data_IF_353428820417
#
_entry.id   IF_353428820417
#
_cell.length_a   1.000
_cell.length_b   1.000
_cell.length_c   1.000
_cell.angle_alpha   90.00
_cell.angle_beta   90.00
_cell.angle_gamma   90.00
#
_symmetry.space_group_name_H-M   'P 1'
#
loop_
_entity.id
_entity.type
_entity.pdbx_description
1 polymer ?
#
# COMPACT_ATOMS: atom_id res chain seq x y z
N UNK A 1 14.73 1.10 -12.06
CA UNK A 1 15.13 1.33 -11.21
C UNK A 1 16.46 2.49 -10.70
N UNK A 2 17.27 1.51 -11.51
CA UNK A 2 18.72 2.75 -11.09
C UNK A 2 18.64 4.59 -11.33
N UNK A 3 17.24 4.70 -12.78
CA UNK A 3 17.72 5.93 -12.91
C UNK A 3 16.93 6.48 -12.16
N UNK A 4 15.50 5.90 -11.39
CA UNK A 4 14.99 6.55 -9.74
C UNK A 4 15.59 6.75 -9.21
N UNK A 5 16.73 5.74 -8.92
CA UNK A 5 17.13 5.58 -7.30
C UNK A 5 18.41 6.92 -7.16
N UNK A 6 18.81 7.21 -8.69
CA UNK A 6 19.98 8.38 -9.00
C UNK A 6 19.78 9.34 -8.52
N UNK A 7 18.38 9.79 -9.09
CA UNK A 7 17.86 10.99 -8.47
C UNK A 7 17.49 11.93 -7.18
N UNK A 8 17.47 10.55 -6.27
CA UNK A 8 17.01 10.66 -4.85
C UNK A 8 18.62 11.02 -4.13
N UNK A 9 19.43 11.01 -4.90
CA UNK A 9 20.43 11.45 -4.38
C UNK A 9 20.64 13.21 -4.39
N UNK A 10 20.73 14.01 -3.47
CA UNK A 10 20.91 15.39 -3.68
C UNK A 10 20.68 15.75 -2.21
N UNK A 11 20.75 17.23 -2.39
CA UNK A 11 20.78 18.27 -1.37
C UNK A 11 19.00 18.23 -1.22
N UNK A 12 18.95 18.10 -1.77
CA UNK A 12 17.02 18.27 -1.35
C UNK A 12 16.45 17.39 0.12
N UNK A 13 15.16 17.73 1.00
CA UNK A 13 15.38 17.47 2.16
C UNK A 13 15.34 15.78 2.42
N UNK A 14 16.25 15.73 3.16
CA UNK A 14 16.86 13.91 3.50
C UNK A 14 15.33 13.64 3.82
N UNK A 15 14.89 12.07 3.31
CA UNK A 15 13.80 11.91 3.46
C UNK A 15 14.84 11.19 4.91
N UNK A 16 13.42 10.78 5.67
CA UNK A 16 13.37 10.19 7.15
C UNK A 16 13.79 8.91 7.42
N UNK A 17 12.83 8.08 6.46
CA UNK A 17 13.00 6.80 6.50
C UNK A 17 12.15 6.23 4.60
N UNK A 18 12.19 5.27 4.34
CA UNK A 18 11.40 4.73 2.66
C UNK A 18 10.78 3.73 3.58
N UNK A 19 9.75 4.13 2.80
CA UNK A 19 8.62 2.37 2.78
C UNK A 19 9.06 1.71 1.45
N UNK A 20 8.60 0.29 1.89
CA UNK A 20 9.02 -0.50 0.60
C UNK A 20 8.30 -1.49 0.44
N UNK A 21 6.57 -1.34 0.05
CA UNK A 21 5.18 -2.27 0.23
C UNK A 21 5.66 -3.41 -1.18
N UNK A 22 6.79 -4.27 -0.82
CA UNK A 22 6.93 -5.41 -2.45
C UNK A 22 7.12 -5.38 -3.62
N UNK A 23 6.53 -6.40 -4.10
CA UNK A 23 6.31 -6.70 -5.41
C UNK A 23 7.86 -6.50 -6.80
N UNK A 24 9.17 -7.47 -5.74
CA UNK A 24 10.19 -6.94 -6.63
C UNK A 24 10.65 -7.88 -8.07
N UNK A 25 9.63 -9.22 -7.61
CA UNK A 25 10.06 -9.96 -9.26
C UNK A 25 8.81 -9.62 -10.20
N UNK A 26 9.10 -9.85 -11.55
CA UNK A 26 8.23 -10.02 -12.83
C UNK A 26 7.24 -10.11 -12.33
N UNK A 27 6.34 -10.13 -14.06
CA UNK A 27 4.95 -10.92 -14.26
C UNK A 27 5.09 -11.87 -15.11
N UNK A 28 6.43 -12.80 -14.81
CA UNK A 28 6.52 -13.82 -15.80
C UNK A 28 6.30 -15.06 -14.77
N UNK A 29 5.48 -14.84 -14.43
CA UNK A 29 5.16 -16.00 -13.27
C UNK A 29 5.40 -17.87 -14.03
N UNK A 30 5.06 -17.91 -14.71
CA UNK A 30 4.94 -19.24 -15.31
C UNK A 30 6.58 -19.90 -15.40
N UNK A 31 7.41 -19.35 -15.19
CA UNK A 31 8.42 -19.83 -15.35
C UNK A 31 9.12 -19.64 -14.81
N UNK A 32 8.75 -18.72 -13.24
CA UNK A 32 10.04 -18.20 -12.07
C UNK A 32 10.47 -19.99 -11.18
N UNK A 33 11.88 -19.67 -10.88
CA UNK A 33 12.30 -20.47 -9.98
C UNK A 33 12.61 -19.88 -8.22
N UNK A 34 12.93 -20.46 -7.51
CA UNK A 34 13.18 -19.55 -6.37
C UNK A 34 14.27 -19.22 -6.08
N UNK A 35 15.22 -19.67 -6.41
CA UNK A 35 16.67 -18.68 -7.40
C UNK A 35 16.41 -17.42 -7.74
N UNK A 36 15.59 -17.42 -8.75
CA UNK A 36 15.22 -16.15 -9.56
C UNK A 36 14.74 -14.85 -8.77
N UNK A 37 13.37 -15.61 -7.47
CA UNK A 37 13.19 -15.00 -6.93
C UNK A 37 14.07 -13.57 -6.02
N UNK A 38 14.78 -14.99 -5.47
CA UNK A 38 15.92 -14.44 -4.34
C UNK A 38 17.26 -13.36 -5.17
N UNK A 39 17.60 -14.07 -6.20
CA UNK A 39 18.19 -13.15 -7.15
C UNK A 39 17.55 -11.62 -7.23
N UNK A 40 16.22 -11.66 -7.11
CA UNK A 40 15.42 -9.74 -7.30
C UNK A 40 15.58 -9.51 -6.14
N UNK A 41 15.39 -10.44 -5.18
CA UNK A 41 15.65 -9.22 -4.01
C UNK A 41 16.56 -9.45 -3.59
N UNK A 42 17.82 -9.92 -4.30
CA UNK A 42 19.11 -9.45 -3.43
C UNK A 42 19.43 -8.36 -4.51
N UNK A 43 19.03 -8.26 -5.59
CA UNK A 43 19.60 -7.37 -6.73
C UNK A 43 19.06 -5.86 -5.91
N UNK A 44 17.61 -5.96 -5.93
CA UNK A 44 17.05 -4.62 -5.81
C UNK A 44 17.39 -4.39 -4.41
N UNK A 45 17.52 -5.25 -2.90
CA UNK A 45 18.29 -4.48 -1.92
C UNK A 45 19.04 -3.74 -1.90
N UNK A 46 19.77 -4.52 -3.17
CA UNK A 46 21.15 -3.88 -3.36
C UNK A 46 21.53 -2.52 -3.57
N UNK A 47 20.74 -2.47 -4.61
CA UNK A 47 20.73 -1.16 -5.36
C UNK A 47 19.97 -0.46 -4.53
N UNK A 48 18.76 -0.78 -3.38
CA UNK A 48 18.49 0.23 -2.45
C UNK A 48 19.27 0.92 -1.45
N UNK A 49 20.06 -0.45 -1.23
CA UNK A 49 21.15 0.25 0.14
C UNK A 49 22.48 0.81 -0.97
N UNK A 50 22.68 1.08 -2.20
CA UNK A 50 24.07 1.59 -2.72
C UNK A 50 23.42 2.86 -3.07
N UNK A 51 22.22 3.23 -3.17
CA UNK A 51 21.77 4.66 -3.62
C UNK A 51 20.78 5.56 -3.14
N UNK A 52 20.41 4.99 -1.44
CA UNK A 52 19.46 5.52 -0.36
C UNK A 52 20.86 5.60 1.00
N UNK A 53 21.95 4.52 0.74
CA UNK A 53 22.86 4.71 1.66
C UNK A 53 22.56 4.59 3.37
N UNK A 54 22.35 5.45 4.21
CA UNK A 54 22.19 5.33 5.40
C UNK A 54 20.88 5.52 5.61
N UNK A 55 19.99 5.73 4.63
CA UNK A 55 18.23 5.95 4.82
C UNK A 55 18.02 4.78 4.96
N UNK A 56 17.16 4.44 6.67
CA UNK A 56 16.53 3.61 6.67
C UNK A 56 15.45 2.86 5.95
N UNK A 57 15.09 2.05 5.55
CA UNK A 57 14.55 1.07 4.38
C UNK A 57 14.02 0.32 5.16
N UNK A 58 12.27 0.43 5.00
CA UNK A 58 11.06 -0.29 5.93
C UNK A 58 10.73 -1.92 4.98
N UNK A 59 10.81 -2.18 4.64
CA UNK A 59 9.99 -3.08 3.39
C UNK A 59 8.89 -4.13 4.09
N UNK A 60 7.73 -4.22 3.02
CA UNK A 60 6.56 -5.27 3.20
C UNK A 60 6.79 -6.10 2.42
N UNK A 61 6.46 -7.43 2.48
CA UNK A 61 6.39 -8.58 1.63
C UNK A 61 4.98 -8.29 0.53
N UNK A 62 5.49 -8.19 -0.82
CA UNK A 62 4.21 -8.38 -1.82
C UNK A 62 3.65 -9.65 -2.41
N UNK A 63 2.88 -9.72 -3.29
CA UNK A 63 2.64 -11.00 -3.92
C UNK A 63 3.43 -11.68 -4.78
N UNK A 64 3.97 -11.29 -5.35
CA UNK A 64 4.73 -11.87 -6.26
C UNK A 64 6.41 -12.40 -5.40
N UNK A 65 6.58 -12.34 -4.36
CA UNK A 65 7.86 -12.16 -3.94
C UNK A 65 7.93 -14.32 -3.83
N UNK A 66 6.60 -14.76 -3.77
CA UNK A 66 7.36 -16.13 -3.40
C UNK A 66 7.09 -16.93 -4.84
N UNK A 67 7.34 -18.10 -5.60
CA UNK A 67 6.96 -18.65 -6.59
C UNK A 67 6.44 -20.39 -5.99
N UNK A 68 5.50 -20.76 -6.06
CA UNK A 68 4.10 -20.13 -7.02
C UNK A 68 4.01 -18.19 -6.65
N UNK A 69 3.74 -17.33 -7.77
CA UNK A 69 2.68 -16.55 -7.12
C UNK A 69 1.82 -16.72 -6.23
N UNK A 70 1.78 -15.50 -5.36
CA UNK A 70 0.71 -15.85 -4.52
C UNK A 70 0.60 -16.67 -3.46
N UNK A 71 1.32 -17.71 -3.21
CA UNK A 71 1.69 -19.26 -2.62
C UNK A 71 2.94 -18.87 -1.38
N UNK A 72 1.85 -18.25 -0.25
CA UNK A 72 2.45 -18.15 0.98
C UNK A 72 1.72 -19.05 1.99
N UNK A 73 1.99 -20.06 2.15
CA UNK A 73 1.72 -21.22 3.07
C UNK A 73 1.92 -20.69 4.31
N UNK A 74 1.06 -20.55 5.47
CA UNK A 74 1.25 -20.45 6.82
C UNK A 74 2.38 -21.15 7.44
N UNK A 75 2.49 -20.45 8.68
CA UNK A 75 3.28 -21.03 9.71
C UNK A 75 2.97 -22.23 10.20
N UNK A 76 1.96 -22.96 9.72
CA UNK A 76 1.82 -24.73 10.18
C UNK A 76 1.94 -25.43 9.14
N UNK A 77 2.49 -24.67 8.30
CA UNK A 77 3.34 -25.89 7.00
C UNK A 77 4.50 -25.92 7.01
N UNK A 78 4.96 -26.74 7.11
CA UNK A 78 6.47 -27.26 7.23
C UNK A 78 7.49 -27.09 6.42
N UNK A 79 8.26 -27.85 6.58
CA UNK A 79 9.44 -28.41 5.63
C UNK A 79 9.93 -28.00 4.15
N UNK A 80 10.32 -28.13 3.02
CA UNK A 80 10.26 -27.50 2.00
C UNK A 80 9.47 -26.75 1.01
N UNK A 81 8.01 -27.17 1.67
CA UNK A 81 6.77 -26.21 1.11
C UNK A 81 6.65 -25.48 1.72
N UNK A 82 7.20 -24.77 3.31
CA UNK A 82 6.87 -23.58 3.48
C UNK A 82 7.71 -22.33 3.05
N UNK A 83 7.46 -21.10 3.37
CA UNK A 83 8.02 -19.78 2.70
C UNK A 83 9.41 -19.62 3.94
N UNK A 84 10.10 -20.63 4.38
CA UNK A 84 11.08 -20.29 5.14
C UNK A 84 11.90 -20.23 4.53
N UNK A 85 12.46 -20.42 3.09
CA UNK A 85 13.08 -20.26 2.40
C UNK A 85 13.31 -18.50 1.37
N UNK A 86 12.25 -18.09 1.52
CA UNK A 86 11.76 -16.89 1.47
C UNK A 86 12.52 -15.69 2.55
N UNK A 87 11.58 -15.91 3.80
CA UNK A 87 11.79 -15.05 4.97
C UNK A 87 12.80 -15.26 5.19
N UNK A 88 13.87 -16.21 5.32
CA UNK A 88 15.41 -16.39 6.27
C UNK A 88 15.95 -15.68 4.86
N UNK A 89 15.88 -15.48 3.51
CA UNK A 89 16.64 -14.60 2.47
C UNK A 89 16.16 -12.83 2.82
N UNK A 90 14.91 -12.81 2.84
CA UNK A 90 14.33 -11.55 3.12
C UNK A 90 15.08 -10.65 4.81
N UNK A 91 15.43 -11.61 5.93
CA UNK A 91 15.96 -11.10 7.09
C UNK A 91 17.83 -11.27 6.50
N UNK A 92 17.99 -11.96 5.97
CA UNK A 92 19.62 -11.77 5.76
C UNK A 92 19.46 -10.50 4.76
N UNK A 93 18.93 -10.18 3.78
CA UNK A 93 18.55 -9.05 3.04
C UNK A 93 18.24 -7.93 3.61
N UNK A 94 17.68 -7.80 4.80
CA UNK A 94 17.21 -6.63 5.44
C UNK A 94 17.48 -6.31 6.78
N UNK A 95 18.60 -6.81 7.32
CA UNK A 95 19.48 -7.05 8.77
C UNK A 95 20.25 -6.08 8.63
N UNK A 96 20.15 -4.93 7.97
CA UNK A 96 20.70 -3.37 8.16
C UNK A 96 20.28 -2.57 8.31
N UNK A 97 18.33 -2.66 8.27
CA UNK A 97 17.60 -2.07 8.26
C UNK A 97 16.42 -2.53 9.38
N UNK A 98 16.74 -3.64 9.75
CA UNK A 98 15.55 -3.74 10.94
C UNK A 98 16.16 -4.39 12.19
N UNK A 99 15.71 -4.54 13.49
CA UNK A 99 16.16 -4.46 14.88
C UNK A 99 16.65 -6.48 14.74
N UNK A 100 16.84 -6.97 15.68
CA UNK A 100 16.66 -8.41 15.74
C UNK A 100 15.91 -8.90 16.09
N UNK A 101 14.70 -8.27 17.11
CA UNK A 101 13.03 -8.64 17.61
C UNK A 101 12.34 -8.88 15.72
N UNK A 102 12.78 -7.83 15.12
CA UNK A 102 11.68 -7.58 14.37
C UNK A 102 11.96 -8.81 12.91
N UNK A 103 13.62 -8.81 12.93
CA UNK A 103 14.19 -10.32 12.07
C UNK A 103 13.49 -11.74 12.62
N UNK A 104 12.79 -11.62 13.93
CA UNK A 104 12.50 -12.60 14.50
C UNK A 104 11.23 -13.17 13.89
N UNK A 105 10.14 -12.18 14.04
CA UNK A 105 8.77 -11.97 13.51
C UNK A 105 8.81 -12.50 11.86
N UNK A 106 9.99 -11.57 10.65
CA UNK A 106 10.07 -11.80 10.07
C UNK A 106 10.22 -13.41 9.31
N UNK A 107 10.85 -13.76 10.07
CA UNK A 107 11.48 -15.25 9.55
C UNK A 107 10.67 -15.92 9.81
N UNK A 108 9.67 -16.06 10.89
CA UNK A 108 8.64 -16.90 11.39
C UNK A 108 7.58 -16.47 10.34
N UNK A 109 7.08 -15.50 9.96
CA UNK A 109 5.74 -15.36 9.12
C UNK A 109 5.76 -13.70 8.01
N UNK A 110 6.90 -13.08 7.73
CA UNK A 110 6.87 -12.73 6.99
C UNK A 110 6.29 -10.72 7.60
N UNK A 111 5.81 -10.55 8.54
CA UNK A 111 5.54 -9.07 9.02
C UNK A 111 6.55 -8.97 10.22
N UNK A 112 6.69 -7.53 10.84
CA UNK A 112 7.14 -7.48 12.39
C UNK A 112 7.09 -6.00 12.40
N UNK A 113 7.07 -6.00 13.54
CA UNK A 113 7.18 -4.04 14.19
C UNK A 113 8.35 -3.58 14.44
N UNK A 114 8.62 -2.29 14.61
CA UNK A 114 9.82 -1.71 15.10
C UNK A 114 9.64 -0.68 15.41
N UNK A 115 10.08 0.47 16.73
CA UNK A 115 10.03 2.28 16.37
C UNK A 115 10.93 2.77 15.72
N UNK A 116 10.29 3.56 15.01
CA UNK A 116 10.96 4.53 13.90
C UNK A 116 11.73 5.61 14.84
N UNK A 117 10.74 6.30 15.35
CA UNK A 117 11.29 7.41 16.28
C UNK A 117 10.82 7.09 17.63
N UNK A 118 11.08 8.39 18.40
CA UNK A 118 10.67 8.08 19.70
C UNK A 118 9.01 8.81 19.34
N UNK A 119 7.75 8.19 19.66
CA UNK A 119 6.36 8.14 20.02
C UNK A 119 5.77 7.94 18.55
N UNK A 120 6.61 6.83 17.41
CA UNK A 120 6.39 6.57 16.34
C UNK A 120 7.04 5.10 16.10
N UNK A 121 5.59 4.19 15.89
CA UNK A 121 6.10 2.39 16.17
C UNK A 121 5.55 2.49 14.40
N UNK A 122 6.37 1.48 13.82
CA UNK A 122 5.76 1.03 12.26
C UNK A 122 5.26 -0.39 12.13
N UNK A 123 4.47 -0.86 11.71
CA UNK A 123 4.21 -2.03 11.80
C UNK A 123 4.08 -2.22 9.94
N UNK A 124 4.84 -3.59 10.14
CA UNK A 124 4.79 -3.88 8.67
C UNK A 124 4.04 -5.97 8.33
N UNK A 125 3.12 -5.49 7.90
CA UNK A 125 2.23 -6.39 7.42
C UNK A 125 2.23 -7.49 6.35
N UNK A 126 2.16 -8.64 6.57
CA UNK A 126 2.14 -9.50 5.58
C UNK A 126 0.45 -9.67 4.78
N UNK A 127 0.37 -8.95 3.78
CA UNK A 127 -0.86 -9.08 3.21
C UNK A 127 -1.74 -10.62 2.61
N UNK A 128 -0.22 -11.42 1.98
CA UNK A 128 -0.60 -12.56 1.59
C UNK A 128 -2.02 -13.25 2.35
N UNK A 129 -1.28 -13.44 3.84
CA UNK A 129 -2.50 -14.37 4.71
C UNK A 129 -3.77 -13.68 4.78
N UNK A 130 -4.22 -12.29 3.90
CA UNK A 130 -5.67 -12.19 3.82
C UNK A 130 -6.26 -12.08 2.25
N UNK A 131 -5.27 -12.46 1.20
CA UNK A 131 -5.40 -12.40 -0.29
C UNK A 131 -5.99 -13.66 -0.59
N UNK A 132 -7.34 -13.25 -1.75
CA UNK A 132 -8.12 -14.14 -2.43
C UNK A 132 -7.18 -15.24 -3.24
N UNK A 133 -6.30 -14.72 -3.70
CA UNK A 133 -5.28 -15.59 -4.47
C UNK A 133 -4.51 -16.38 -4.30
N UNK A 134 -4.26 -16.54 -2.73
CA UNK A 134 -3.20 -17.19 -1.76
C UNK A 134 -4.21 -18.32 -1.26
N UNK A 135 -3.83 -19.86 -2.40
CA UNK A 135 -4.31 -21.15 -2.13
C UNK A 135 -4.53 -22.19 -1.06
N UNK A 136 -3.38 -21.54 -0.53
CA UNK A 136 -2.92 -22.13 1.20
C UNK A 136 -4.00 -22.01 1.87
N UNK A 137 -4.86 -20.96 1.99
CA UNK A 137 -5.56 -20.61 2.97
C UNK A 137 -7.29 -20.96 2.32
N UNK A 138 -6.96 -21.93 1.53
CA UNK A 138 -8.04 -23.18 1.68
C UNK A 138 -8.10 -24.44 2.38
N UNK A 139 -7.01 -24.56 3.31
CA UNK A 139 -6.68 -25.44 4.12
C UNK A 139 -7.43 -24.95 5.86
N UNK A 140 -6.80 -23.49 5.82
CA UNK A 140 -7.69 -22.57 7.24
C UNK A 140 -6.76 -21.14 6.56
N UNK A 141 -7.96 -20.32 6.37
CA UNK A 141 -8.46 -18.58 7.00
C UNK A 141 -8.33 -18.09 7.95
N UNK A 142 -8.60 -19.05 8.89
CA UNK A 142 -8.63 -18.55 10.08
C UNK A 142 -6.97 -17.58 11.04
N UNK A 143 -7.16 -15.97 10.67
CA UNK A 143 -6.08 -15.24 11.07
C UNK A 143 -4.83 -16.30 10.79
N UNK A 144 -4.27 -16.62 9.44
CA UNK A 144 -2.86 -17.09 9.17
C UNK A 144 -1.59 -16.30 10.07
N UNK A 145 -1.23 -17.92 10.69
CA UNK A 145 0.14 -16.90 11.64
C UNK A 145 -0.01 -16.19 12.94
N UNK A 146 -1.26 -16.00 13.27
CA UNK A 146 -2.11 -15.03 14.14
C UNK A 146 -1.36 -13.74 14.32
N UNK A 147 -1.54 -13.17 12.82
CA UNK A 147 -1.02 -11.77 12.48
C UNK A 147 -2.14 -10.70 12.85
N UNK A 148 -3.22 -11.00 13.05
CA UNK A 148 -4.21 -9.95 13.39
C UNK A 148 -4.37 -9.81 14.72
N UNK A 149 -4.44 -10.78 15.50
CA UNK A 149 -4.07 -11.24 17.24
C UNK A 149 -2.87 -10.60 17.91
N UNK A 150 -1.97 -10.42 16.83
CA UNK A 150 -0.56 -10.06 16.83
C UNK A 150 -0.64 -8.36 17.31
N UNK A 151 -1.49 -7.93 15.81
CA UNK A 151 -1.39 -6.69 15.66
C UNK A 151 -2.29 -5.71 16.90
N UNK A 152 -3.32 -6.35 17.08
CA UNK A 152 -4.52 -6.49 17.97
C UNK A 152 -3.24 -5.83 19.52
N UNK A 153 -2.16 -6.68 20.03
CA UNK A 153 -1.66 -6.50 20.95
C UNK A 153 0.31 -5.70 20.84
N UNK A 154 -0.11 -5.14 19.41
CA UNK A 154 1.33 -4.50 19.29
C UNK A 154 0.60 -2.98 19.24
N UNK A 155 -0.55 -2.99 18.90
CA UNK A 155 -1.81 -1.53 18.96
C UNK A 155 -1.69 -1.40 19.75
N UNK A 156 -2.71 -2.33 20.85
CA UNK A 156 -3.01 -2.08 22.25
C UNK A 156 -1.67 -1.51 23.56
N UNK A 157 -0.12 -1.83 23.25
CA UNK A 157 0.87 -1.39 23.76
C UNK A 157 1.86 -0.35 23.53
N UNK A 158 0.94 -0.37 22.00
CA UNK A 158 1.14 1.15 21.26
C UNK A 158 0.57 2.30 22.24
N UNK A 159 -0.88 2.22 22.14
CA UNK A 159 -1.70 2.80 23.00
C UNK A 159 -0.99 3.25 24.01
N UNK A 160 -1.15 2.45 25.15
CA UNK A 160 -0.32 2.32 26.96
C UNK A 160 0.88 3.22 26.94
N UNK A 161 1.59 3.03 25.37
CA UNK A 161 3.15 3.69 25.80
C UNK A 161 2.46 5.34 25.06
N UNK A 162 1.19 5.41 24.53
CA UNK A 162 0.95 7.00 23.56
C UNK A 162 1.96 7.02 22.81
N UNK A 163 2.35 5.91 22.13
CA UNK A 163 2.77 6.03 20.95
C UNK A 163 1.97 5.97 19.59
N UNK A 164 2.23 6.57 18.25
CA UNK A 164 1.13 6.81 17.38
C UNK A 164 2.20 5.46 16.57
N UNK A 165 1.02 5.20 15.22
CA UNK A 165 1.35 3.85 14.41
C UNK A 165 1.38 3.72 13.00
N UNK A 166 2.32 4.01 12.26
CA UNK A 166 2.09 3.26 10.88
C UNK A 166 1.96 2.19 10.40
N UNK A 167 1.05 1.92 9.65
CA UNK A 167 0.73 0.12 9.33
C UNK A 167 1.12 0.47 7.85
N UNK A 168 2.05 -0.72 7.10
CA UNK A 168 2.56 -0.69 5.46
C UNK A 168 1.91 -2.15 5.26
N UNK A 169 1.81 -2.72 4.13
CA UNK A 169 1.35 -3.52 3.59
C UNK A 169 1.48 -3.58 1.90
N UNK A 170 1.42 -4.80 1.52
CA UNK A 170 1.21 -5.01 0.08
C UNK A 170 -0.17 -4.56 -0.71
N UNK A 171 -1.14 -5.84 -0.70
CA UNK A 171 -2.72 -5.46 -0.52
C UNK A 171 -3.55 -4.68 0.05
N UNK A 172 -4.13 -4.26 -0.65
CA UNK A 172 -4.81 -2.95 0.41
C UNK A 172 -5.72 -3.69 1.09
N UNK A 173 -6.67 -3.56 2.06
CA UNK A 173 -7.52 -4.17 2.97
C UNK A 173 -8.88 -4.61 2.51
N UNK A 174 -9.17 -3.14 1.40
CA UNK A 174 -10.80 -3.48 0.55
C UNK A 174 -10.52 -4.60 0.04
N UNK A 175 -9.16 -5.15 -0.45
CA UNK A 175 -8.96 -6.53 -1.35
C UNK A 175 -8.85 -8.05 -0.78
N UNK A 176 -8.69 -7.68 0.51
CA UNK A 176 -8.55 -9.14 1.26
C UNK A 176 -9.71 -9.44 1.49
N UNK A 177 -9.78 -11.42 1.96
CA UNK A 177 -11.03 -12.29 2.05
C UNK A 177 -11.77 -11.51 3.30
N UNK A 178 -13.17 -11.63 2.99
CA UNK A 178 -14.17 -10.89 4.20
C UNK A 178 -13.99 -11.00 5.35
N UNK A 179 -13.50 -11.58 6.08
CA UNK A 179 -13.46 -12.09 7.34
C UNK A 179 -12.45 -11.53 7.67
N UNK A 180 -11.37 -12.00 6.99
CA UNK A 180 -9.59 -10.91 7.77
C UNK A 180 -10.52 -9.70 7.26
N UNK A 181 -10.41 -8.70 6.23
CA UNK A 181 -10.54 -7.54 5.97
C UNK A 181 -12.03 -7.14 7.30
N UNK A 182 -12.87 -7.58 7.43
CA UNK A 182 -13.59 -6.84 8.49
C UNK A 182 -12.80 -7.08 9.89
N UNK A 183 -12.44 -7.90 10.09
CA UNK A 183 -11.49 -8.22 11.49
C UNK A 183 -10.57 -6.94 11.91
N UNK A 184 -9.81 -6.51 10.13
CA UNK A 184 -8.78 -5.52 10.22
C UNK A 184 -9.62 -4.21 10.08
N UNK A 185 -10.69 -4.12 9.66
CA UNK A 185 -11.43 -2.56 9.66
C UNK A 185 -11.97 -2.28 11.25
N UNK A 186 -12.48 -3.48 11.83
CA UNK A 186 -12.67 -3.32 13.20
C UNK A 186 -11.58 -2.99 14.34
N UNK A 187 -10.41 -3.45 13.80
CA UNK A 187 -9.38 -2.82 14.43
C UNK A 187 -8.93 -1.80 14.33
N UNK A 188 -8.23 -1.33 12.86
CA UNK A 188 -8.59 -0.02 12.63
C UNK A 188 -9.54 0.82 13.36
N UNK A 189 -10.72 0.94 13.51
CA UNK A 189 -11.81 1.36 14.32
C UNK A 189 -11.24 1.45 15.86
N UNK A 190 -11.03 0.90 16.64
CA UNK A 190 -10.62 0.39 17.75
C UNK A 190 -9.21 1.07 18.35
N UNK A 191 -8.48 1.43 17.48
CA UNK A 191 -7.23 2.07 17.36
C UNK A 191 -7.00 2.93 16.30
N UNK A 192 -8.45 4.14 16.32
CA UNK A 192 -8.36 5.28 15.77
C UNK A 192 -7.58 6.36 15.98
N UNK A 193 -7.40 6.47 17.52
CA UNK A 193 -6.46 7.20 18.26
C UNK A 193 -5.08 7.08 18.11
N UNK A 194 -4.96 6.19 17.59
CA UNK A 194 -3.24 5.30 18.05
C UNK A 194 -2.66 5.08 16.20
N UNK A 195 -3.35 4.68 15.98
CA UNK A 195 -2.78 4.86 13.71
C UNK A 195 -3.37 5.91 13.48
N UNK A 196 -1.79 6.30 13.08
CA UNK A 196 -1.56 7.93 12.25
C UNK A 196 -2.01 7.47 10.77
N UNK A 197 -1.25 7.18 10.25
CA UNK A 197 -0.84 6.38 8.79
C UNK A 197 -1.11 4.84 8.60
N UNK A 198 -1.64 5.00 7.59
CA UNK A 198 -1.75 3.31 6.62
C UNK A 198 -1.40 3.57 5.03
N UNK A 199 -0.02 2.59 4.80
CA UNK A 199 0.29 2.95 3.48
C UNK A 199 0.54 1.26 2.75
N UNK A 200 -0.15 1.74 1.45
CA UNK A 200 -0.16 -0.10 0.55
C UNK A 200 0.32 -0.06 -0.78
N UNK A 201 -0.19 -0.81 -1.27
CA UNK A 201 0.67 -0.77 -2.97
C UNK A 201 -0.07 -1.67 -3.46
N UNK A 202 0.15 -2.67 -4.47
CA UNK A 202 -0.54 -4.16 -5.28
C UNK A 202 -1.15 -3.32 -6.35
N UNK A 203 -2.08 -2.44 -6.04
CA UNK A 203 -2.90 -1.73 -7.64
C UNK A 203 -2.25 -1.25 -8.14
N UNK A 204 -1.01 -1.15 -8.41
CA UNK A 204 -0.37 -0.39 -9.33
C UNK A 204 -0.77 1.57 -9.99
N UNK A 205 -1.92 1.46 -9.31
CA UNK A 205 -2.42 3.05 -9.50
C UNK A 205 -2.70 4.10 -8.31
N UNK A 206 -2.99 5.04 -8.82
CA UNK A 206 -2.69 5.94 -7.28
C UNK A 206 -4.17 6.60 -6.96
N UNK A 207 -4.50 6.06 -5.81
CA UNK A 207 -5.87 6.03 -4.97
C UNK A 207 -5.47 5.36 -3.58
N UNK A 208 -6.69 5.58 -3.17
CA UNK A 208 -6.36 5.71 -1.40
C UNK A 208 -8.18 4.28 -0.74
N UNK A 209 -8.11 3.82 0.03
CA UNK A 209 -9.17 3.70 0.70
C UNK A 209 -9.60 4.21 2.07
N UNK A 210 -10.82 4.38 2.45
CA UNK A 210 -11.58 5.06 3.45
C UNK A 210 -12.18 4.04 4.05
N UNK A 211 -11.83 4.51 5.65
CA UNK A 211 -12.87 3.82 7.05
C UNK A 211 -13.48 4.54 7.50
N UNK A 212 -14.67 4.15 7.74
CA UNK A 212 -15.21 5.16 8.73
C UNK A 212 -16.00 4.27 9.54
N UNK A 213 -16.22 5.02 10.89
CA UNK A 213 -17.18 3.88 12.33
C UNK A 213 -18.05 2.94 12.08
N UNK A 214 -18.10 1.76 12.33
CA UNK A 214 -18.89 0.58 12.46
C UNK A 214 -20.04 0.55 12.43
N UNK A 215 -20.71 1.63 13.51
CA UNK A 215 -21.93 2.10 13.68
C UNK A 215 -22.65 2.11 12.67
N UNK A 216 -22.33 3.22 12.38
CA UNK A 216 -23.11 3.92 10.61
C UNK A 216 -22.44 4.21 9.99
N UNK A 217 -21.10 4.06 9.49
CA UNK A 217 -20.09 4.11 8.21
C UNK A 217 -20.41 5.48 7.48
N UNK A 218 -20.28 6.28 8.61
CA UNK A 218 -20.53 8.10 8.15
C UNK A 218 -19.46 8.91 8.89
N UNK A 219 -18.79 8.41 9.59
CA UNK A 219 -17.77 9.35 10.45
C UNK A 219 -16.18 9.02 9.86
N UNK A 220 -15.14 9.76 9.14
CA UNK A 220 -14.86 9.03 8.27
C UNK A 220 -13.35 8.81 9.82
N UNK A 221 -12.79 7.58 10.00
CA UNK A 221 -11.72 7.63 11.27
C UNK A 221 -10.28 7.33 10.59
N UNK A 222 -10.10 6.41 9.28
CA UNK A 222 -9.12 6.66 8.85
C UNK A 222 -9.33 6.59 7.05
N UNK A 223 -7.45 6.51 6.65
CA UNK A 223 -7.23 6.31 5.30
C UNK A 223 -5.66 5.55 5.05
N UNK A 224 -6.02 5.05 4.06
CA UNK A 224 -5.12 3.90 3.59
C UNK A 224 -4.81 4.05 2.25
N UNK A 225 -3.47 4.76 2.51
CA UNK A 225 -2.75 5.58 0.94
C UNK A 225 -2.14 4.27 -0.01
N UNK A 226 -2.94 4.33 -0.94
CA UNK A 226 -2.35 2.99 -2.15
C UNK A 226 -1.81 4.01 -3.03
N UNK A 227 -0.50 3.97 -3.07
CA UNK A 227 0.94 4.12 -3.55
C UNK A 227 0.87 3.93 -5.28
N UNK A 228 1.30 4.24 -6.32
CA UNK A 228 1.16 3.96 -7.57
C UNK A 228 2.62 2.87 -7.61
N UNK A 229 2.57 2.07 -8.38
CA UNK A 229 3.74 1.89 -9.06
C UNK A 229 5.06 2.23 -9.55
N UNK A 230 6.11 1.57 -9.11
CA UNK A 230 7.22 1.89 -10.28
C UNK A 230 6.94 1.25 -12.04
N UNK A 231 6.34 0.35 -11.71
CA UNK A 231 6.57 -0.49 -13.02
C UNK A 231 5.36 -0.10 -13.80
N UNK A 232 5.64 -0.38 -14.93
CA UNK A 232 4.63 0.19 -15.96
C UNK A 232 3.54 -0.59 -16.68
N UNK A 233 3.44 -1.83 -15.71
CA UNK A 233 1.78 -3.05 -15.40
C UNK A 233 0.62 -2.50 -15.05
N UNK A 234 -0.22 -2.07 -16.06
CA UNK A 234 -0.17 -2.28 -17.44
C UNK A 234 -0.38 -0.63 -17.91
N UNK A 235 0.02 -0.75 -19.05
CA UNK A 235 0.01 0.92 -19.81
C UNK A 235 0.35 2.11 -18.79
N UNK A 236 0.60 2.04 -17.70
CA UNK A 236 1.08 3.02 -16.86
C UNK A 236 2.55 3.79 -17.36
N UNK A 237 2.93 5.27 -16.78
CA UNK A 237 4.37 5.64 -16.56
C UNK A 237 4.47 5.22 -15.32
N UNK A 238 6.06 4.76 -15.01
CA UNK A 238 6.52 4.26 -13.74
C UNK A 238 6.44 5.89 -12.83
N UNK A 239 6.16 5.39 -11.44
CA UNK A 239 6.03 6.06 -10.68
C UNK A 239 6.56 6.13 -8.88
N UNK A 240 6.84 7.34 -8.20
CA UNK A 240 6.42 6.77 -6.73
C UNK A 240 6.25 7.92 -6.47
N UNK A 241 6.13 7.80 -4.98
CA UNK A 241 5.24 8.96 -3.65
C UNK A 241 6.53 9.21 -2.90
N UNK A 242 6.01 10.38 -2.71
CA UNK A 242 6.49 11.04 -1.10
C UNK A 242 5.98 11.81 -0.19
N UNK A 243 5.71 11.00 0.85
CA UNK A 243 4.57 11.66 1.93
C UNK A 243 5.41 12.93 2.98
N UNK A 244 4.30 14.01 3.28
CA UNK A 244 5.07 15.00 4.25
C UNK A 244 4.39 14.85 5.47
N UNK A 245 4.95 14.23 6.41
CA UNK A 245 4.65 13.77 7.78
C UNK A 245 4.38 14.51 9.12
N UNK A 246 3.77 14.74 9.80
CA UNK A 246 4.12 15.51 10.96
C UNK A 246 5.45 15.12 11.85
N UNK A 247 5.85 15.85 12.27
CA UNK A 247 7.56 16.16 12.57
C UNK A 247 7.94 15.10 13.37
N UNK A 248 9.17 15.46 14.06
CA UNK A 248 9.58 14.38 15.44
C UNK A 248 10.03 15.42 16.31
N UNK A 249 8.55 15.63 17.21
CA UNK A 249 8.38 16.21 18.00
C UNK A 249 7.35 15.77 19.18
N UNK A 250 7.96 16.27 21.08
CA UNK A 250 7.06 15.52 21.95
C UNK A 250 5.49 16.39 21.38
N UNK A 251 4.52 15.35 21.28
CA UNK A 251 2.79 15.06 20.96
C UNK A 251 2.91 15.00 19.64
N UNK A 252 3.61 15.08 18.57
CA UNK A 252 3.59 15.05 16.81
C UNK A 252 1.94 14.03 17.30
N UNK A 253 1.53 14.41 15.93
CA UNK A 253 0.21 13.42 15.18
C UNK A 253 1.04 12.12 14.42
N UNK A 254 2.26 12.58 14.07
CA UNK A 254 2.77 11.56 12.95
C UNK A 254 2.21 11.61 11.68
N UNK A 255 0.78 12.21 11.68
CA UNK A 255 0.03 11.60 10.35
C UNK A 255 0.71 12.10 9.01
N UNK A 256 -0.15 12.14 7.96
CA UNK A 256 0.45 12.50 6.66
C UNK A 256 -0.03 13.88 6.74
N UNK A 257 0.36 14.83 6.57
CA UNK A 257 0.24 16.37 5.88
C UNK A 257 -0.15 16.35 4.64
N UNK A 258 0.39 16.06 3.61
CA UNK A 258 0.71 16.10 2.22
C UNK A 258 1.13 15.10 1.66
N UNK A 259 0.91 14.93 0.15
CA UNK A 259 1.50 13.44 -0.15
C UNK A 259 2.17 14.02 -2.07
N UNK A 260 3.45 13.90 -2.74
CA UNK A 260 3.78 14.62 -3.86
C UNK A 260 3.81 12.99 -4.91
N UNK A 261 3.38 12.63 -5.88
CA UNK A 261 4.09 11.74 -7.32
C UNK A 261 4.55 11.94 -7.69
N UNK A 262 5.26 11.72 -7.99
CA UNK A 262 6.69 11.93 -9.40
C UNK A 262 6.50 10.67 -10.52
N UNK A 263 6.72 10.85 -11.27
CA UNK A 263 6.27 10.09 -12.67
C UNK A 263 8.05 10.02 -13.79
N UNK A 264 8.08 8.97 -14.36
CA UNK A 264 8.93 9.29 -15.58
C UNK A 264 8.01 9.04 -16.71
N UNK A 265 7.92 10.04 -17.95
CA UNK A 265 6.80 10.58 -18.58
C UNK A 265 7.84 9.21 -19.94
N UNK A 266 7.18 7.85 -20.40
CA UNK A 266 7.97 7.20 -21.06
C UNK A 266 7.95 7.71 -22.44
N UNK A 267 7.16 8.78 -22.74
CA UNK A 267 7.10 9.24 -24.52
C UNK A 267 8.11 10.47 -24.66
N UNK A 268 8.43 11.01 -23.35
CA UNK A 268 9.64 11.49 -23.54
C UNK A 268 11.18 11.09 -23.60
N UNK A 269 11.14 10.31 -22.51
CA UNK A 269 12.66 9.27 -21.99
C UNK A 269 12.54 8.45 -22.78
N UNK A 270 12.25 8.13 -23.83
CA UNK A 270 11.90 6.80 -25.08
C UNK A 270 12.69 7.71 -26.45
N UNK A 271 12.40 9.12 -26.21
CA UNK A 271 12.68 9.54 -27.55
C UNK A 271 14.30 9.57 -27.65
N UNK A 272 14.87 9.04 -29.06
CA UNK A 272 16.47 8.58 -29.07
C UNK A 272 17.25 9.89 -28.38
N UNK A 273 18.56 9.20 -27.64
CA UNK A 273 19.11 10.33 -27.18
C UNK A 273 18.66 10.88 -25.84
N UNK A 274 17.29 10.98 -25.47
CA UNK A 274 17.02 11.53 -24.56
C UNK A 274 17.19 10.49 -23.21
N UNK A 275 17.72 11.66 -21.56
CA UNK A 275 17.98 11.25 -20.70
C UNK A 275 16.85 11.27 -19.61
N UNK A 276 17.14 9.98 -18.84
CA UNK A 276 15.36 9.46 -18.18
C UNK A 276 15.44 11.03 -17.21
N UNK A 277 14.33 11.63 -16.79
CA UNK A 277 13.88 12.64 -16.12
C UNK A 277 12.34 12.27 -15.47
N UNK A 278 12.88 12.33 -14.01
CA UNK A 278 11.72 12.12 -12.90
C UNK A 278 11.18 13.71 -12.79
N UNK A 279 9.64 13.38 -12.59
CA UNK A 279 9.46 15.04 -12.27
C UNK A 279 8.09 14.57 -11.80
N UNK A 280 7.77 15.70 -10.92
CA UNK A 280 6.67 15.66 -9.77
C UNK A 280 5.17 16.30 -11.11
N UNK A 281 4.48 15.05 -10.62
CA UNK A 281 3.50 14.83 -11.48
C UNK A 281 2.01 15.75 -10.48
N UNK A 282 2.29 15.93 -9.42
CA UNK A 282 1.49 16.57 -8.54
C UNK A 282 1.14 16.13 -6.89
N UNK A 283 1.01 17.18 -6.34
CA UNK A 283 0.94 17.72 -4.98
C UNK A 283 -0.66 17.32 -4.31
N UNK A 284 -0.96 16.69 -3.28
CA UNK A 284 -2.40 16.27 -3.61
C UNK A 284 -3.36 17.50 -3.01
N UNK A 285 -2.93 18.14 -2.00
CA UNK A 285 -3.48 19.31 -1.47
C UNK A 285 -3.59 20.24 -2.80
N UNK A 286 -2.58 20.56 -3.43
CA UNK A 286 -2.53 21.34 -4.24
C UNK A 286 -3.13 21.22 -5.48
N UNK A 287 -3.20 20.08 -5.80
CA UNK A 287 -4.05 19.52 -7.30
C UNK A 287 -5.50 19.07 -6.55
N UNK A 288 -6.01 18.94 -5.39
CA UNK A 288 -7.15 18.62 -5.19
C UNK A 288 -7.99 19.95 -4.12
N UNK A 289 -7.21 21.04 -4.24
CA UNK A 289 -7.45 22.10 -3.26
C UNK A 289 -8.28 21.70 -2.25
N UNK A 290 -7.33 21.25 -1.35
CA UNK A 290 -7.64 20.22 0.12
C UNK A 290 -7.13 21.06 1.08
N UNK A 291 -7.75 21.37 2.43
CA UNK A 291 -7.68 22.13 3.26
C UNK A 291 -5.95 21.57 4.25
N UNK A 292 -6.41 20.47 4.31
CA UNK A 292 -5.65 19.59 4.84
C UNK A 292 -5.37 17.93 4.41
N UNK A 293 -4.77 16.87 4.86
CA UNK A 293 -5.01 15.25 4.09
C UNK A 293 -5.62 14.45 5.30
N UNK A 294 -6.59 15.53 6.43
CA UNK A 294 -7.02 14.05 7.45
C UNK A 294 -8.31 13.41 6.81
N UNK A 295 -8.70 12.70 7.31
CA UNK A 295 -9.72 11.21 7.04
C UNK A 295 -11.03 12.28 6.22
N UNK A 296 -11.32 13.48 7.14
CA UNK A 296 -12.89 13.81 6.84
C UNK A 296 -12.48 15.00 5.21
N UNK A 297 -11.04 15.14 4.98
CA UNK A 297 -10.89 15.86 3.76
C UNK A 297 -10.77 14.99 2.70
N UNK A 298 -10.21 13.62 3.01
CA UNK A 298 -10.49 12.56 1.78
C UNK A 298 -12.06 11.75 1.73
N UNK A 299 -12.71 11.99 2.64
CA UNK A 299 -13.95 12.02 2.40
C UNK A 299 -14.86 13.15 1.80
N UNK A 300 -14.41 14.31 1.82
CA UNK A 300 -15.34 15.60 1.30
C UNK A 300 -14.63 15.44 -0.39
N UNK A 301 -13.83 14.88 -0.48
CA UNK A 301 -13.28 14.90 -1.96
C UNK A 301 -13.96 13.98 -2.59
N UNK A 302 -14.15 12.94 -2.33
CA UNK A 302 -15.10 11.79 -2.82
C UNK A 302 -16.42 12.42 -3.27
N UNK A 303 -16.95 13.31 -1.93
CA UNK A 303 -18.45 14.11 -2.54
C UNK A 303 -18.29 14.86 -3.69
N UNK A 304 -17.25 15.72 -3.37
CA UNK A 304 -16.95 16.43 -4.64
C UNK A 304 -17.15 16.00 -5.83
N UNK A 305 -16.01 14.99 -5.71
CA UNK A 305 -16.19 14.27 -7.03
C UNK A 305 -17.63 13.76 -7.90
N UNK A 306 -18.45 13.68 -6.94
CA UNK A 306 -19.79 13.39 -7.36
C UNK A 306 -20.70 14.35 -8.41
N UNK A 307 -20.18 15.58 -7.86
CA UNK A 307 -20.65 16.88 -8.10
C UNK A 307 -19.89 17.19 -9.28
N UNK A 308 -18.76 17.44 -9.32
CA UNK A 308 -17.46 17.98 -9.93
C UNK A 308 -16.92 16.44 -11.05
N UNK A 309 -17.25 17.15 -12.35
CA UNK A 309 -16.47 15.87 -13.20
C UNK A 309 -15.22 16.65 -13.82
N UNK A 310 -15.04 17.66 -13.84
CA UNK A 310 -13.57 17.98 -14.25
C UNK A 310 -12.53 17.84 -12.79
N UNK A 311 -12.65 17.97 -11.75
CA UNK A 311 -12.38 17.53 -10.48
C UNK A 311 -11.82 16.03 -10.77
N UNK A 312 -12.87 15.22 -11.00
CA UNK A 312 -13.13 13.81 -11.28
C UNK A 312 -12.28 13.17 -12.01
N UNK A 313 -12.42 14.02 -13.30
CA UNK A 313 -11.41 13.67 -14.42
C UNK A 313 -10.00 13.99 -14.53
N UNK A 314 -9.48 15.17 -13.61
CA UNK A 314 -8.32 15.18 -12.99
C UNK A 314 -7.86 14.22 -11.88
N UNK A 315 -8.49 13.31 -11.27
CA UNK A 315 -8.45 12.37 -10.54
C UNK A 315 -7.93 11.41 -11.32
N UNK A 316 -8.62 10.78 -12.06
CA UNK A 316 -8.71 9.87 -13.24
C UNK A 316 -7.59 10.29 -14.13
N UNK A 317 -6.63 11.27 -13.89
CA UNK A 317 -5.74 11.26 -15.28
C UNK A 317 -4.76 10.90 -14.04
N UNK A 318 -4.47 11.29 -12.89
CA UNK A 318 -4.02 11.27 -11.89
C UNK A 318 -3.72 9.67 -11.71
N UNK A 319 -4.78 8.67 -11.16
CA UNK A 319 -4.72 7.69 -10.69
C UNK A 319 -3.94 6.52 -11.65
N UNK A 320 -3.86 7.07 -13.00
CA UNK A 320 -3.28 6.63 -14.14
C UNK A 320 -2.07 6.58 -14.32
N UNK A 321 -1.12 7.55 -13.13
CA UNK A 321 -0.27 8.66 -13.26
C UNK A 321 0.55 9.17 -14.67
N UNK A 322 -0.61 9.75 -15.25
CA UNK A 322 -0.79 11.41 -16.20
C UNK A 322 -1.15 10.19 -17.57
N UNK A 323 -1.61 8.75 -17.81
CA UNK A 323 -1.35 8.12 -18.90
C UNK A 323 -2.88 7.48 -18.63
N UNK A 324 -3.75 7.72 -18.78
CA UNK A 324 -5.10 7.39 -18.47
C UNK A 324 -5.63 6.40 -19.92
N UNK A 325 -6.62 5.38 -20.17
CA UNK A 325 -7.14 5.42 -21.18
C UNK A 325 -7.46 6.24 -22.03
N UNK A 326 -7.76 5.47 -22.85
CA UNK A 326 -8.31 6.58 -24.42
C UNK A 326 -9.67 7.11 -24.07
N UNK A 327 -10.64 6.19 -23.29
CA UNK A 327 -11.79 6.20 -23.18
C UNK A 327 -12.54 6.82 -21.88
N UNK A 328 -13.05 8.25 -21.29
CA UNK A 328 -12.69 8.71 -20.11
C UNK A 328 -14.37 7.80 -19.14
N UNK A 329 -13.25 8.02 -17.99
CA UNK A 329 -14.21 7.22 -16.89
C UNK A 329 -15.42 7.77 -16.61
N UNK A 330 -16.66 7.45 -16.89
CA UNK A 330 -17.80 8.42 -16.93
C UNK A 330 -19.00 6.79 -16.07
N UNK A 331 -20.20 8.16 -15.59
CA UNK A 331 -21.18 6.70 -15.24
C UNK A 331 -20.71 5.90 -14.16
N UNK A 332 -20.53 4.72 -14.68
CA UNK A 332 -20.79 3.24 -14.37
C UNK A 332 -19.63 3.39 -13.75
N UNK A 333 -18.73 3.77 -14.73
CA UNK A 333 -17.32 3.46 -13.99
C UNK A 333 -16.82 4.44 -12.69
N UNK A 334 -16.85 5.93 -12.73
CA UNK A 334 -16.53 6.26 -11.92
C UNK A 334 -17.64 6.09 -10.86
N UNK A 335 -19.17 5.64 -10.69
CA UNK A 335 -19.63 5.29 -9.07
C UNK A 335 -18.98 3.97 -9.09
N UNK A 336 -18.79 2.76 -10.09
CA UNK A 336 -17.87 1.98 -9.46
C UNK A 336 -16.29 2.32 -8.85
N UNK A 337 -15.61 3.46 -9.42
CA UNK A 337 -13.99 4.01 -8.54
C UNK A 337 -14.47 4.04 -7.23
N UNK A 338 -15.72 5.50 -7.19
CA UNK A 338 -16.40 6.38 -5.95
C UNK A 338 -16.67 4.91 -4.72
N UNK A 339 -16.46 4.24 -4.83
CA UNK A 339 -17.04 2.82 -3.96
C UNK A 339 -16.26 2.31 -3.75
N UNK A 340 -15.14 2.58 -4.30
CA UNK A 340 -13.73 1.54 -4.12
C UNK A 340 -12.85 2.45 -3.53
N UNK A 341 -12.90 4.10 -3.64
CA UNK A 341 -12.50 4.68 -2.36
C UNK A 341 -12.86 4.82 -1.26
N UNK A 342 -14.22 4.50 -1.38
CA UNK A 342 -14.82 4.49 0.03
C UNK A 342 -14.88 3.35 0.63
N UNK A 343 -14.11 2.46 0.59
CA UNK A 343 -13.90 0.61 0.83
C UNK A 343 -13.07 0.13 1.15
N UNK A 344 -12.76 0.34 2.39
CA UNK A 344 -11.60 0.00 3.24
C UNK A 344 -11.56 -1.50 3.88
N UNK A 345 -12.68 -2.17 3.61
CA UNK A 345 -13.25 -3.22 4.17
C UNK A 345 -14.51 -4.14 3.05
N UNK A 346 -13.56 -5.22 2.70
CA UNK A 346 -14.14 -6.02 1.34
C UNK A 346 -15.43 -6.49 1.29
N UNK A 347 -16.40 -6.43 0.22
CA UNK A 347 -17.82 -6.93 0.19
C UNK A 347 -18.63 -6.52 0.89
N UNK A 348 -18.57 -5.14 1.15
CA UNK A 348 -19.62 -4.24 2.20
C UNK A 348 -20.48 -3.35 1.04
N UNK A 349 -21.63 -3.23 0.45
CA UNK A 349 -22.35 -2.45 -0.10
C UNK A 349 -23.15 -1.58 0.73
N UNK A 350 -22.80 -1.72 1.92
CA UNK A 350 -23.20 -0.23 2.78
C UNK A 350 -22.61 0.89 2.93
N UNK A 351 -21.24 0.98 2.42
CA UNK A 351 -19.62 1.62 2.01
C UNK A 351 -20.15 2.83 0.85
N UNK A 352 -21.10 2.32 -0.30
CA UNK A 352 -21.72 2.45 -1.30
C UNK A 352 -23.28 3.00 -1.36
N UNK A 353 -23.93 3.06 -0.42
CA UNK A 353 -25.16 3.51 -0.37
C UNK A 353 -25.17 5.13 -0.38
N UNK A 354 -24.76 6.28 0.08
CA UNK A 354 -24.33 7.25 -0.41
C UNK A 354 -24.21 7.86 -1.78
N UNK A 355 -23.42 7.24 -2.24
CA UNK A 355 -22.93 7.62 -3.25
C UNK A 355 -23.74 7.77 -4.71
N UNK A 356 -23.80 8.60 -5.64
CA UNK A 356 -24.65 8.93 -6.61
C UNK A 356 -24.36 8.69 -8.25
N UNK A 357 -24.52 8.28 -9.65
CA UNK A 357 -25.91 7.70 -9.31
C UNK A 357 -26.07 6.34 -8.52
N UNK A 358 -26.68 5.76 -8.20
CA UNK A 358 -26.50 4.53 -7.31
C UNK A 358 -26.84 3.25 -8.38
N UNK A 359 -25.56 3.01 -8.46
CA UNK A 359 -25.49 1.51 -9.32
C UNK A 359 -25.93 -0.25 -8.01
N UNK A 360 -26.23 -1.06 -8.64
CA UNK A 360 -26.07 -2.36 -7.82
C UNK A 360 -25.16 -2.53 -7.95
N UNK A 361 -24.74 -2.86 -6.24
CA UNK A 361 -23.38 -3.54 -6.47
C UNK A 361 -22.61 -4.09 -6.42
N UNK A 362 -23.14 -5.69 -7.02
CA UNK A 362 -22.91 -6.54 -7.71
C UNK A 362 -22.52 -6.31 -9.21
N UNK A 363 -22.66 -5.27 -9.96
CA UNK A 363 -22.49 -4.37 -10.78
C UNK A 363 -21.14 -3.78 -10.74
N UNK A 364 -20.80 -3.00 -9.61
CA UNK A 364 -20.00 -2.39 -9.09
C UNK A 364 -18.77 -3.58 -9.16
N UNK A 365 -18.81 -4.36 -7.96
CA UNK A 365 -18.18 -5.57 -8.18
C UNK A 365 -17.71 -6.45 -9.13
N UNK A 366 -18.21 -6.63 -10.57
CA UNK A 366 -18.28 -6.91 -11.65
C UNK A 366 -17.14 -6.11 -12.53
N UNK A 367 -17.36 -4.88 -12.45
CA UNK A 367 -16.66 -3.26 -12.62
C UNK A 367 -14.82 -3.91 -12.17
N UNK A 368 -14.72 -3.80 -10.65
CA UNK A 368 -13.64 -4.41 -10.01
C UNK A 368 -12.98 -5.22 -10.42
N UNK A 369 -13.74 -6.46 -10.53
CA UNK A 369 -12.99 -7.54 -10.80
C UNK A 369 -12.14 -7.94 -12.26
N UNK A 370 -12.97 -6.60 -12.72
CA UNK A 370 -12.29 -6.21 -14.18
C UNK A 370 -10.44 -5.99 -13.97
N UNK A 371 -10.33 -5.07 -12.65
CA UNK A 371 -9.52 -4.32 -12.64
C UNK A 371 -8.16 -5.12 -11.49
N UNK A 372 -8.76 -6.14 -11.09
CA UNK A 372 -7.72 -6.93 -10.30
C UNK A 372 -6.93 -7.24 -11.82
N UNK A 373 -5.78 -6.57 -11.73
CA UNK A 373 -4.49 -6.84 -12.49
C UNK A 373 -3.17 -7.19 -12.36
N UNK A 374 -2.96 -7.86 -10.73
CA UNK A 374 -2.56 -8.50 -9.65
C UNK A 374 -2.88 -9.92 -9.13
#
# INVERSE_FOLDING_TARGET
IEALLAQLRGPAPPFDAAYWTGDIPAHDVWQQRREDQLLALRTVTGLLRKHLGALPVYPAVGNHEATPVNAFPPPYVHGNQSSAWLYDAMAQAWQDWLPPEALETLRAAGFYTLRVRPGLRLVSLNMNFCSQANFWLLINSTDPAGQLQWLVGVLEAAEQRGEKVHIIGHIPPGHCLRSWSWNYYRIVNRFEGTIAAQFFGHTHVDEFEMFYDEETLTRPVSVAFVAPSVTTYINLNPGYRVYELDGAYPGSSHAVLDHETFILNLTEANVPGAKPRWQRLYRAREAYGMPSAFPADWDQLIRRFQDDESLFQRFWYLFHKGHPPREPCREACKAALLCSLRTGRSVDPGLCRVLRPALPFAQIQELWRQRQLC
#
